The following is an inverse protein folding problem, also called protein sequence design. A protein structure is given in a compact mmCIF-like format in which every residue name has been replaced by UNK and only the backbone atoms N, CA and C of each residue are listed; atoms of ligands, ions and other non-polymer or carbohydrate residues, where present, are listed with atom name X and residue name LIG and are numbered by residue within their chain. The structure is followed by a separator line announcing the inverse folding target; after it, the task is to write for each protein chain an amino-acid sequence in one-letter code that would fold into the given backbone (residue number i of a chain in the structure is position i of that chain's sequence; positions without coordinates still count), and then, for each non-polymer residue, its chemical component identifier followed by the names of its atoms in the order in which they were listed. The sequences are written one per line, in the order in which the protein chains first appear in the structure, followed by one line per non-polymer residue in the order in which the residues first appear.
data_IF_407124666115
#
_entry.id   IF_407124666115
#
_cell.length_a   1.000
_cell.length_b   1.000
_cell.length_c   1.000
_cell.angle_alpha   90.00
_cell.angle_beta   90.00
_cell.angle_gamma   90.00
#
_symmetry.space_group_name_H-M   'P 1'
#
loop_
_entity.id
_entity.type
_entity.pdbx_description
1 polymer ?
#
# COMPACT_ATOMS: atom_id res chain seq x y z
N UNK A 1 -4.14 -4.71 -17.32
CA UNK A 1 -4.94 -3.86 -16.40
C UNK A 1 -3.45 -3.53 -15.63
N UNK A 2 -3.12 -2.35 -15.37
CA UNK A 2 -1.68 -1.72 -14.53
C UNK A 2 -2.26 -1.95 -13.04
N UNK A 3 -1.72 -2.72 -12.09
CA UNK A 3 -2.29 -2.53 -10.63
C UNK A 3 -2.53 -0.92 -9.87
N UNK A 4 -3.06 -0.77 -9.38
CA UNK A 4 -3.74 0.71 -8.77
C UNK A 4 -2.41 0.98 -7.52
N UNK A 5 -1.76 2.06 -8.15
CA UNK A 5 -1.25 2.69 -7.48
C UNK A 5 -1.59 3.05 -5.84
N UNK A 6 -1.10 3.02 -4.89
CA UNK A 6 -1.19 3.55 -3.79
C UNK A 6 -1.46 5.03 -3.96
N UNK A 7 -2.72 5.31 -3.01
CA UNK A 7 -3.32 6.89 -3.33
C UNK A 7 -2.82 7.90 -2.20
N UNK A 8 -1.97 9.12 -3.43
CA UNK A 8 -1.08 10.31 -2.98
C UNK A 8 -1.72 10.63 -1.63
N UNK A 9 -1.10 11.75 -0.84
CA UNK A 9 -1.62 12.24 0.61
C UNK A 9 -3.38 12.79 0.36
N UNK A 10 -3.29 13.57 -0.73
CA UNK A 10 -4.39 14.09 -1.29
C UNK A 10 -5.60 13.37 -2.07
N UNK A 11 -5.02 12.03 -1.84
CA UNK A 11 -6.19 10.98 -2.40
C UNK A 11 -6.84 10.19 -1.42
N UNK A 12 -7.44 9.41 -2.12
CA UNK A 12 -8.70 8.45 -1.01
C UNK A 12 -9.02 7.12 -2.05
N UNK A 13 -9.02 5.84 -1.82
CA UNK A 13 -9.73 5.40 -2.53
C UNK A 13 -11.27 5.16 -2.12
N UNK A 14 -12.02 4.50 -3.39
CA UNK A 14 -13.84 4.36 -3.01
C UNK A 14 -14.21 3.59 -3.96
N UNK A 15 -15.03 2.38 -3.16
CA UNK A 15 -15.69 1.42 -4.06
C UNK A 15 -16.40 2.14 -4.54
N UNK A 16 -16.79 1.99 -5.90
CA UNK A 16 -17.99 2.61 -6.49
C UNK A 16 -18.95 1.93 -6.66
N UNK A 17 -19.06 0.68 -6.18
CA UNK A 17 -19.95 -0.47 -6.05
C UNK A 17 -20.73 -0.27 -4.63
N UNK A 18 -20.26 -0.02 -3.68
CA UNK A 18 -21.03 -0.17 -1.68
C UNK A 18 -20.87 1.43 -1.39
N UNK A 19 -19.39 2.23 -1.85
CA UNK A 19 -19.42 4.00 -1.35
C UNK A 19 -18.44 3.26 -0.59
N UNK A 20 -18.40 2.54 0.05
CA UNK A 20 -16.77 2.40 0.87
C UNK A 20 -15.91 3.24 1.10
N UNK A 21 -15.10 3.88 1.36
CA UNK A 21 -14.17 4.62 1.60
C UNK A 21 -12.69 4.18 2.04
N UNK A 22 -13.27 3.33 3.07
CA UNK A 22 -12.33 3.31 4.82
C UNK A 22 -11.53 1.66 5.04
N UNK A 23 -11.96 0.89 4.68
CA UNK A 23 -11.76 -0.39 4.25
C UNK A 23 -11.14 -1.41 3.25
N UNK A 24 -10.31 -1.21 2.96
CA UNK A 24 -9.53 -2.05 1.04
C UNK A 24 -8.85 -3.44 1.72
N UNK A 25 -8.69 -4.61 1.78
CA UNK A 25 -7.25 -5.20 1.69
C UNK A 25 -6.27 -5.09 0.58
N UNK A 26 -5.19 -4.54 0.80
CA UNK A 26 -4.10 -4.17 -0.11
C UNK A 26 -3.16 -5.31 -0.33
N UNK A 27 -2.83 -6.09 -1.35
CA UNK A 27 -1.79 -6.78 -1.72
C UNK A 27 -1.06 -6.26 -2.22
N UNK A 28 0.57 -6.24 -1.47
CA UNK A 28 1.65 -5.57 -2.17
C UNK A 28 2.55 -6.19 -2.04
N UNK A 29 4.11 -6.02 -2.82
CA UNK A 29 5.15 -6.36 -3.71
C UNK A 29 5.70 -5.32 -3.01
N UNK A 30 6.83 -5.78 -1.55
CA UNK A 30 7.84 -4.54 -1.60
C UNK A 30 9.36 -5.36 -1.80
N UNK A 31 10.04 -4.97 -2.54
CA UNK A 31 11.90 -5.40 -2.58
C UNK A 31 12.52 -4.15 -2.02
N UNK A 32 13.42 -4.91 -1.23
CA UNK A 32 14.64 -4.25 -0.42
C UNK A 32 16.35 -4.74 -0.51
N UNK A 33 17.24 -3.98 -0.17
CA UNK A 33 18.30 -4.16 -0.18
C UNK A 33 18.56 -3.25 1.66
N UNK A 34 19.09 -4.10 2.32
CA UNK A 34 19.16 -3.63 3.80
C UNK A 34 20.65 -3.97 3.96
N UNK A 35 20.97 -2.93 4.88
CA UNK A 35 22.79 -3.05 5.26
C UNK A 35 22.51 -3.51 6.41
N UNK A 36 22.93 -4.88 6.86
CA UNK A 36 23.04 -5.61 8.30
C UNK A 36 24.29 -5.86 8.60
N UNK A 37 24.26 -4.88 10.14
CA UNK A 37 25.48 -4.90 10.99
C UNK A 37 25.10 -6.01 11.66
N UNK A 38 26.08 -7.21 12.13
CA UNK A 38 26.16 -8.37 12.72
C UNK A 38 26.93 -8.13 13.63
N UNK A 39 27.21 -7.75 15.32
CA UNK A 39 28.31 -7.59 15.84
C UNK A 39 28.73 -8.72 16.30
N UNK A 40 30.03 -8.81 16.89
CA UNK A 40 30.62 -10.11 17.64
C UNK A 40 29.97 -11.44 18.44
N UNK A 41 28.96 -10.64 18.95
CA UNK A 41 28.43 -11.19 19.60
C UNK A 41 26.89 -11.95 18.58
N UNK A 42 26.65 -11.93 18.10
CA UNK A 42 25.65 -12.31 17.05
C UNK A 42 24.39 -11.12 16.78
N UNK A 43 24.40 -10.04 17.51
CA UNK A 43 23.70 -9.67 18.13
C UNK A 43 23.32 -8.85 16.19
N UNK A 44 22.32 -8.61 15.82
CA UNK A 44 21.79 -7.67 14.59
C UNK A 44 20.87 -6.46 14.63
N UNK A 45 21.50 -6.07 13.87
CA UNK A 45 20.78 -4.46 13.57
C UNK A 45 20.99 -3.62 12.00
N UNK A 46 20.13 -3.74 11.52
CA UNK A 46 19.38 -2.85 10.51
C UNK A 46 20.11 -1.53 10.66
N UNK A 47 20.93 -1.20 9.59
CA UNK A 47 21.82 0.38 9.58
C UNK A 47 21.21 1.20 8.56
N UNK A 48 20.84 0.39 7.47
CA UNK A 48 20.05 1.01 6.13
C UNK A 48 19.38 0.38 5.13
N UNK A 49 17.86 0.74 4.76
CA UNK A 49 17.46 0.09 4.43
C UNK A 49 16.58 0.67 3.21
N UNK A 50 17.38 0.19 1.44
CA UNK A 50 17.02 1.18 0.18
C UNK A 50 15.83 -0.28 -0.07
N UNK A 51 14.41 1.03 -0.35
CA UNK A 51 13.40 0.06 -1.20
C UNK A 51 13.84 0.37 -2.57
N UNK A 52 14.27 -0.91 -3.10
CA UNK A 52 14.19 -1.04 -4.83
C UNK A 52 13.27 -0.97 -5.71
N UNK A 53 11.78 -1.44 -5.38
CA UNK A 53 10.44 -1.65 -5.96
C UNK A 53 9.83 -1.56 -5.12
N UNK A 54 8.96 -0.61 -5.04
CA UNK A 54 7.22 -1.36 -4.31
C UNK A 54 6.19 -1.20 -5.68
N UNK A 55 5.24 -2.23 -5.14
CA UNK A 55 4.36 -2.61 -6.17
C UNK A 55 3.13 -2.74 -5.50
N UNK A 56 1.94 -2.17 -5.62
CA UNK A 56 0.43 -2.82 -5.33
C UNK A 56 0.40 -3.41 -6.56
N UNK A 57 -0.34 -5.02 -6.04
CA UNK A 57 -0.82 -6.33 -6.65
C UNK A 57 -2.24 -6.41 -6.82
N UNK A 58 -3.05 -6.02 -5.86
CA UNK A 58 -3.93 -5.85 -5.58
C UNK A 58 -4.91 -5.22 -5.06
N UNK A 59 -5.93 -4.42 -5.11
CA UNK A 59 -7.21 -3.65 -4.04
C UNK A 59 -8.14 -3.93 -3.76
N UNK A 60 -8.50 -4.59 -3.22
CA UNK A 60 -10.50 -5.20 -2.23
C UNK A 60 -11.02 -4.94 -1.15
N UNK A 61 -12.12 -3.96 -1.94
CA UNK A 61 -13.15 -3.66 -0.97
C UNK A 61 -13.60 -4.57 0.31
N UNK A 62 -13.09 -4.48 1.00
CA UNK A 62 -13.44 -5.36 2.09
C UNK A 62 -14.86 -5.85 2.61
N UNK A 63 -15.81 -4.78 2.11
CA UNK A 63 -17.27 -4.53 2.06
C UNK A 63 -17.70 -5.66 1.54
N UNK A 64 -17.57 -5.66 0.50
CA UNK A 64 -18.50 -5.80 -0.68
C UNK A 64 -17.50 -7.17 -1.12
N UNK A 65 -16.26 -7.41 -1.46
CA UNK A 65 -15.69 -8.20 -2.07
C UNK A 65 -14.91 -7.74 -3.19
N UNK A 66 -15.65 -6.45 -3.93
CA UNK A 66 -15.13 -6.13 -5.20
C UNK A 66 -13.51 -5.75 -5.94
N UNK A 67 -13.26 -5.77 -6.43
CA UNK A 67 -11.36 -5.02 -6.51
C UNK A 67 -11.36 -4.59 -8.29
N UNK A 68 -13.42 -4.60 -8.90
CA UNK A 68 -12.67 -4.38 -10.08
C UNK A 68 -14.04 -2.45 -10.16
N UNK A 69 -14.29 -2.43 -9.11
CA UNK A 69 -14.89 -0.93 -8.57
C UNK A 69 -14.45 0.02 -7.85
N UNK A 70 -12.87 -0.03 -7.86
CA UNK A 70 -11.88 0.57 -6.72
C UNK A 70 -11.62 1.78 -7.56
N UNK A 71 -11.72 2.75 -7.31
CA UNK A 71 -11.61 4.29 -7.86
C UNK A 71 -10.56 5.32 -6.78
N UNK A 72 -9.70 6.07 -7.56
CA UNK A 72 -8.93 6.88 -6.88
C UNK A 72 -9.97 7.99 -6.86
N UNK A 73 -9.92 8.83 -5.73
CA UNK A 73 -10.79 9.95 -6.18
C UNK A 73 -10.05 10.95 -4.97
N UNK A 74 -10.35 12.45 -5.10
CA UNK A 74 -9.35 13.39 -4.48
C UNK A 74 -9.62 12.87 -2.61
N UNK A 75 -9.02 13.98 -1.67
CA UNK A 75 -9.16 13.55 -0.41
C UNK A 75 -10.05 14.59 -0.55
N UNK A 76 -11.69 14.67 -0.36
CA UNK A 76 -11.75 16.00 0.69
C UNK A 76 -11.60 16.30 1.93
N UNK A 77 -10.87 17.81 1.53
CA UNK A 77 -10.70 18.63 2.54
C UNK A 77 -11.67 18.54 3.76
N UNK A 78 -11.53 18.11 5.05
CA UNK A 78 -11.86 18.36 6.17
C UNK A 78 -12.02 19.80 6.16
N UNK A 79 -12.87 20.70 6.20
CA UNK A 79 -13.08 21.84 6.30
C UNK A 79 -13.64 22.45 7.51
#
# INVERSE_FOLDING_TARGET
MGAPDLPGADERWRCGGCGNLTRFDVARSRRTVEFWHVDLSGAVSVEDTEVREERVESVTCRWCGRDDAIETVPRAEAG
#
